data_IF_772524120752
#
_entry.id   IF_772524120752
#
_cell.length_a   1.000
_cell.length_b   1.000
_cell.length_c   1.000
_cell.angle_alpha   90.00
_cell.angle_beta   90.00
_cell.angle_gamma   90.00
#
_symmetry.space_group_name_H-M   'P 1'
#
loop_
_entity.id
_entity.type
_entity.pdbx_description
1 polymer ?
#
# COMPACT_ATOMS: atom_id res chain seq x y z
N UNK A 1 -0.12 -31.38 -18.35
CA UNK A 1 -0.80 -30.35 -18.65
C UNK A 1 -2.35 -30.25 -18.81
N UNK A 2 -3.18 -29.94 -17.62
CA UNK A 2 -4.64 -29.78 -17.25
C UNK A 2 -4.96 -28.21 -17.85
N UNK A 3 -5.10 -27.89 -19.07
CA UNK A 3 -5.26 -26.93 -19.52
C UNK A 3 -6.92 -26.26 -19.27
N UNK A 4 -7.18 -25.62 -17.96
CA UNK A 4 -8.30 -25.46 -17.07
C UNK A 4 -9.62 -24.82 -17.96
N UNK A 5 -10.51 -25.64 -18.46
CA UNK A 5 -11.45 -26.02 -19.38
C UNK A 5 -12.08 -25.40 -19.06
N UNK A 6 -12.57 -24.46 -17.42
CA UNK A 6 -13.67 -23.45 -17.03
C UNK A 6 -13.21 -22.04 -17.79
N UNK A 7 -11.82 -21.87 -17.38
CA UNK A 7 -11.39 -20.66 -17.77
C UNK A 7 -11.16 -20.18 -19.64
N UNK A 8 -11.15 -21.92 -20.26
CA UNK A 8 -11.65 -21.30 -21.79
C UNK A 8 -12.50 -21.23 -22.20
N UNK A 9 -13.53 -21.43 -21.64
CA UNK A 9 -15.37 -21.62 -21.41
C UNK A 9 -15.79 -21.04 -21.13
N UNK A 10 -15.66 -20.06 -20.15
CA UNK A 10 -15.67 -18.59 -19.83
C UNK A 10 -15.19 -17.65 -20.59
N UNK A 11 -13.73 -17.90 -21.16
CA UNK A 11 -13.90 -16.88 -22.11
C UNK A 11 -14.38 -17.00 -23.26
N UNK A 12 -14.72 -18.31 -23.73
CA UNK A 12 -15.57 -18.31 -25.03
C UNK A 12 -16.58 -18.13 -25.01
N UNK A 13 -17.45 -17.54 -23.86
CA UNK A 13 -18.77 -17.00 -23.62
C UNK A 13 -18.28 -15.49 -23.23
N UNK A 14 -17.60 -15.03 -23.48
CA UNK A 14 -16.70 -13.70 -23.40
C UNK A 14 -16.70 -13.06 -21.99
N UNK A 15 -16.80 -13.84 -21.21
CA UNK A 15 -16.58 -13.34 -19.14
C UNK A 15 -15.17 -13.39 -19.01
N UNK A 16 -14.83 -12.51 -19.11
CA UNK A 16 -13.27 -12.08 -18.47
C UNK A 16 -12.77 -13.01 -17.53
N UNK A 17 -12.16 -14.06 -17.02
CA UNK A 17 -11.40 -14.60 -16.23
C UNK A 17 -10.04 -14.31 -15.76
N UNK A 18 -10.18 -13.63 -14.55
CA UNK A 18 -8.55 -13.15 -14.35
C UNK A 18 -7.87 -13.46 -13.60
N UNK A 19 -6.62 -14.08 -13.26
CA UNK A 19 -6.26 -14.94 -11.92
C UNK A 19 -5.57 -13.45 -11.44
N UNK A 20 -5.02 -13.93 -10.22
CA UNK A 20 -3.86 -12.62 -9.45
C UNK A 20 -2.32 -13.11 -10.36
N UNK A 21 -2.12 -14.44 -10.75
CA UNK A 21 -0.87 -14.52 -11.61
C UNK A 21 -0.75 -14.01 -13.05
N UNK A 22 -2.03 -13.86 -13.79
CA UNK A 22 -2.23 -13.35 -14.64
C UNK A 22 -1.84 -11.65 -14.92
N UNK A 23 -2.48 -10.70 -13.32
CA UNK A 23 -2.65 -9.45 -13.37
C UNK A 23 -1.21 -9.08 -13.14
N UNK A 24 -0.61 -10.12 -12.03
CA UNK A 24 0.76 -9.12 -11.93
C UNK A 24 1.78 -10.39 -12.94
N UNK A 25 1.36 -10.43 -14.20
CA UNK A 25 2.13 -11.12 -15.00
C UNK A 25 2.87 -12.07 -15.20
N UNK A 26 2.90 -13.21 -14.45
CA UNK A 26 3.71 -14.92 -14.26
C UNK A 26 3.42 -15.38 -15.13
N UNK A 27 1.60 -15.36 -15.66
CA UNK A 27 1.07 -15.97 -16.80
C UNK A 27 1.91 -15.72 -17.82
N UNK A 28 2.29 -15.19 -18.37
CA UNK A 28 2.80 -14.13 -19.54
C UNK A 28 4.08 -13.74 -20.02
N UNK A 29 5.22 -14.02 -20.37
CA UNK A 29 6.40 -13.99 -20.98
C UNK A 29 6.62 -12.50 -21.68
N UNK A 30 5.61 -11.35 -20.77
CA UNK A 30 5.75 -10.15 -21.47
C UNK A 30 7.24 -9.26 -20.65
N UNK A 31 8.47 -8.81 -21.60
CA UNK A 31 9.27 -8.20 -20.87
C UNK A 31 8.82 -6.82 -19.66
N UNK A 32 7.25 -6.43 -20.49
CA UNK A 32 7.27 -5.10 -19.83
C UNK A 32 5.48 -5.13 -19.77
N UNK A 33 4.45 -4.95 -18.30
CA UNK A 33 3.44 -4.85 -18.32
C UNK A 33 3.31 -4.10 -17.14
N UNK A 34 1.59 -3.48 -17.80
CA UNK A 34 0.99 -2.38 -16.66
C UNK A 34 0.21 -2.84 -15.65
N UNK A 35 0.64 -3.49 -14.32
CA UNK A 35 -1.10 -3.82 -13.34
C UNK A 35 -1.78 -3.22 -12.93
N UNK A 36 -3.32 -3.56 -13.38
CA UNK A 36 -4.26 -2.70 -13.44
C UNK A 36 -4.99 -3.15 -11.85
N UNK A 37 -4.45 -1.77 -11.00
CA UNK A 37 -4.91 -1.86 -10.04
C UNK A 37 -6.03 -2.05 -9.19
N UNK A 38 -6.79 -1.46 -10.17
CA UNK A 38 -8.85 -1.31 -9.88
C UNK A 38 -8.95 -2.83 -10.22
N UNK A 39 -8.56 -3.69 -10.90
CA UNK A 39 -9.10 -4.90 -11.40
C UNK A 39 -8.63 -6.09 -10.10
N UNK A 40 -7.16 -5.57 -9.79
CA UNK A 40 -6.23 -6.17 -8.75
C UNK A 40 -7.20 -6.46 -7.39
N UNK A 41 -7.67 -4.58 -6.97
CA UNK A 41 -8.36 -4.37 -5.69
C UNK A 41 -9.48 -4.96 -5.94
N UNK A 42 -10.50 -5.30 -7.16
CA UNK A 42 -11.92 -5.25 -7.13
C UNK A 42 -11.30 -7.39 -7.18
N UNK A 43 -10.30 -7.95 -7.64
CA UNK A 43 -10.63 -9.20 -7.22
C UNK A 43 -10.02 -9.78 -5.40
N UNK A 44 -8.88 -8.57 -5.09
CA UNK A 44 -8.82 -9.04 -3.79
C UNK A 44 -9.93 -9.12 -2.36
N UNK A 45 -10.91 -7.86 -3.09
CA UNK A 45 -12.14 -7.69 -2.28
C UNK A 45 -13.41 -8.60 -2.42
N UNK A 46 -13.41 -9.76 -3.75
CA UNK A 46 -14.53 -10.62 -3.88
C UNK A 46 -13.76 -12.30 -3.92
N UNK A 47 -12.45 -11.87 -3.82
CA UNK A 47 -11.78 -13.43 -3.66
C UNK A 47 -10.82 -14.10 -2.52
N UNK A 48 -10.24 -12.74 -1.72
CA UNK A 48 -9.75 -12.76 -0.91
C UNK A 48 -8.11 -12.46 -1.59
N UNK A 49 -6.99 -12.28 -0.62
CA UNK A 49 -5.25 -12.46 -1.39
C UNK A 49 -4.98 -13.71 -1.10
N UNK A 50 -4.40 -14.56 -2.43
CA UNK A 50 -3.88 -15.52 -1.66
C UNK A 50 -2.68 -15.09 -0.86
N UNK A 51 -2.00 -16.11 -0.04
CA UNK A 51 -0.67 -15.93 0.86
C UNK A 51 0.66 -15.32 -0.26
N UNK A 52 0.82 -16.12 -1.39
CA UNK A 52 2.17 -16.36 -1.96
C UNK A 52 2.30 -14.60 -2.82
N UNK A 53 0.53 -14.20 -3.02
CA UNK A 53 1.12 -13.01 -3.41
C UNK A 53 0.98 -11.56 -2.36
N UNK A 54 0.75 -11.90 -0.99
CA UNK A 54 0.70 -10.86 -0.45
C UNK A 54 1.55 -9.70 -0.32
N UNK A 55 3.11 -10.27 -0.39
CA UNK A 55 3.82 -9.13 -0.20
C UNK A 55 4.06 -8.50 -1.16
N UNK A 56 3.68 -8.85 -2.79
CA UNK A 56 4.17 -8.41 -3.78
C UNK A 56 3.19 -7.34 -3.82
N UNK A 57 1.97 -7.20 -3.42
CA UNK A 57 0.74 -7.04 -3.79
C UNK A 57 0.95 -5.78 -2.70
N UNK A 58 1.10 -5.80 -1.70
CA UNK A 58 0.90 -4.89 -0.82
C UNK A 58 2.14 -4.30 -1.25
N UNK A 59 3.53 -4.51 -1.66
CA UNK A 59 4.27 -3.38 -2.44
C UNK A 59 3.65 -2.59 -3.14
N UNK A 60 2.89 -3.45 -4.13
CA UNK A 60 1.90 -2.49 -5.41
C UNK A 60 1.13 -1.32 -4.63
N UNK A 61 0.20 -2.05 -3.88
CA UNK A 61 -0.85 -0.96 -3.50
C UNK A 61 -0.30 0.02 -2.37
N UNK A 62 0.85 -0.39 -1.54
CA UNK A 62 1.39 1.33 -0.73
C UNK A 62 2.67 1.64 -1.87
N UNK A 63 2.38 1.32 -2.93
CA UNK A 63 3.37 2.20 -4.32
C UNK A 63 4.77 1.96 -3.95
N UNK A 64 5.67 0.84 -2.97
CA UNK A 64 6.53 0.60 -2.82
C UNK A 64 7.42 0.27 -4.05
N UNK A 65 6.61 -0.54 -4.99
CA UNK A 65 7.24 -0.45 -6.50
C UNK A 65 5.45 0.43 -7.28
N UNK A 66 6.30 0.93 -8.78
CA UNK A 66 5.22 0.93 -9.58
C UNK A 66 4.56 0.33 -10.27
N UNK A 67 3.26 0.59 -10.59
CA UNK A 67 2.10 -0.43 -11.42
C UNK A 67 2.71 -0.82 -12.27
N UNK A 68 3.81 -0.14 -13.43
CA UNK A 68 4.82 -0.41 -14.78
C UNK A 68 5.80 -1.76 -13.86
N UNK A 69 5.37 -2.75 -14.35
CA UNK A 69 6.42 -3.70 -14.44
C UNK A 69 7.26 -4.01 -15.47
N UNK A 70 8.71 -3.93 -15.73
CA UNK A 70 9.27 -3.90 -17.02
C UNK A 70 10.74 -4.71 -16.38
N UNK A 71 10.90 -5.75 -16.88
CA UNK A 71 12.10 -6.82 -16.50
C UNK A 71 12.63 -6.51 -17.24
N UNK A 72 13.05 -5.74 -18.38
CA UNK A 72 14.44 -5.84 -18.54
C UNK A 72 14.81 -4.44 -18.68
N UNK A 73 13.94 -3.82 -17.99
CA UNK A 73 14.72 -2.34 -17.18
C UNK A 73 14.92 -2.37 -15.97
N UNK A 74 14.00 -3.43 -15.16
CA UNK A 74 14.59 -3.86 -13.92
C UNK A 74 13.40 -2.81 -12.89
N UNK A 75 12.86 -2.12 -13.03
CA UNK A 75 12.10 -1.04 -13.10
C UNK A 75 11.47 -1.10 -11.56
N UNK A 76 11.16 -2.66 -11.09
CA UNK A 76 10.78 -2.80 -9.56
C UNK A 76 12.36 -2.77 -8.63
N UNK A 77 13.16 -3.48 -9.31
CA UNK A 77 14.52 -3.34 -8.11
C UNK A 77 14.76 -1.39 -8.28
N UNK A 78 15.20 -1.08 -9.39
CA UNK A 78 15.62 0.45 -9.44
C UNK A 78 14.88 0.97 -8.64
N UNK A 79 13.44 1.24 -8.40
CA UNK A 79 12.91 2.31 -7.67
C UNK A 79 12.93 1.46 -6.15
N UNK A 80 12.96 0.24 -5.87
CA UNK A 80 13.16 -0.04 -4.50
C UNK A 80 14.58 0.13 -3.69
N UNK A 81 15.85 0.26 -5.37
CA UNK A 81 16.64 0.77 -4.37
C UNK A 81 16.75 2.08 -4.43
N UNK A 82 16.50 3.00 -4.82
CA UNK A 82 16.24 4.56 -4.73
C UNK A 82 15.70 4.88 -3.29
N UNK A 83 14.42 4.26 -3.02
CA UNK A 83 13.59 4.55 -1.77
C UNK A 83 14.48 3.57 -0.65
N UNK A 84 15.00 2.80 -0.67
CA UNK A 84 16.44 2.41 0.01
C UNK A 84 17.28 3.29 0.91
N UNK A 85 18.05 4.07 -0.68
CA UNK A 85 18.57 5.09 -0.32
C UNK A 85 17.96 5.95 0.88
N UNK A 86 16.73 6.76 0.20
CA UNK A 86 16.12 8.01 0.91
C UNK A 86 15.52 7.21 2.63
N UNK A 87 15.37 6.11 2.27
CA UNK A 87 15.33 5.64 3.83
C UNK A 87 16.31 5.81 4.57
N UNK A 88 17.24 5.42 4.09
CA UNK A 88 18.54 4.98 5.03
C UNK A 88 18.78 6.67 5.52
N UNK A 89 19.06 7.37 4.63
CA UNK A 89 18.82 9.31 4.66
C UNK A 89 17.96 9.52 5.41
N UNK A 90 16.97 9.19 5.50
CA UNK A 90 15.85 9.95 6.82
C UNK A 90 16.28 9.06 8.11
N UNK A 91 16.47 7.30 7.85
CA UNK A 91 17.08 7.38 9.07
C UNK A 91 18.31 7.44 9.67
N UNK A 92 19.00 7.88 9.47
CA UNK A 92 20.84 8.39 9.75
C UNK A 92 20.05 9.68 10.25
N UNK A 93 18.61 10.65 9.66
CA UNK A 93 18.67 11.91 10.30
C UNK A 93 17.98 11.89 11.29
N UNK A 94 17.27 10.90 11.54
CA UNK A 94 16.37 10.60 12.58
C UNK A 94 17.08 10.44 13.91
N UNK A 95 18.02 9.93 13.34
CA UNK A 95 19.14 9.18 14.58
C UNK A 95 19.99 10.36 15.34
N UNK A 96 20.17 10.93 14.81
CA UNK A 96 21.16 12.71 14.77
C UNK A 96 20.09 13.36 15.53
N UNK A 97 19.28 13.41 14.63
CA UNK A 97 18.16 14.90 15.11
C UNK A 97 17.15 14.17 16.59
N UNK A 98 16.92 13.15 16.38
CA UNK A 98 15.69 12.68 17.75
C UNK A 98 16.45 11.25 18.25
N UNK A 99 17.60 11.72 19.29
CA UNK A 99 18.25 10.38 19.38
C UNK A 99 17.32 9.64 20.57
N UNK A 100 16.96 8.32 20.19
CA UNK A 100 16.06 7.45 20.81
C UNK A 100 16.90 5.74 20.82
N UNK A 101 16.75 5.63 21.47
CA UNK A 101 17.51 3.69 21.40
C UNK A 101 16.08 3.00 21.48
N UNK A 102 15.62 2.52 20.27
CA UNK A 102 14.69 1.95 20.00
C UNK A 102 14.74 0.52 21.09
N UNK A 103 13.94 0.01 21.50
CA UNK A 103 13.97 -1.65 21.91
C UNK A 103 13.72 -2.65 20.99
N UNK A 104 12.70 -2.40 20.50
CA UNK A 104 12.64 -3.38 19.28
C UNK A 104 12.33 -2.61 18.03
N UNK A 105 12.03 -3.50 16.58
CA UNK A 105 11.77 -2.74 15.37
C UNK A 105 10.55 -2.05 14.95
N UNK A 106 9.25 -2.88 15.62
CA UNK A 106 8.33 -2.01 15.41
C UNK A 106 8.55 -0.38 16.49
N UNK A 107 9.32 -0.84 17.25
CA UNK A 107 9.23 0.92 18.01
C UNK A 107 10.57 1.82 17.42
N UNK A 108 11.35 1.36 16.36
CA UNK A 108 12.21 1.66 15.88
C UNK A 108 11.48 2.24 14.34
N UNK A 109 10.33 1.24 13.76
CA UNK A 109 9.84 1.95 12.49
C UNK A 109 8.93 3.11 12.91
N UNK A 110 8.00 3.31 14.20
CA UNK A 110 7.41 4.22 14.52
C UNK A 110 8.45 5.67 15.01
N UNK A 111 9.81 5.35 15.13
CA UNK A 111 10.20 6.65 15.63
C UNK A 111 10.63 7.11 14.11
N UNK A 112 11.12 6.07 13.14
CA UNK A 112 11.07 6.58 11.92
C UNK A 112 9.74 7.32 11.31
N UNK A 113 8.98 6.96 11.62
CA UNK A 113 7.25 7.32 11.27
C UNK A 113 7.36 8.78 12.00
N UNK A 114 7.56 8.61 13.23
CA UNK A 114 7.38 10.11 13.82
C UNK A 114 8.22 11.16 13.68
N UNK A 115 9.96 11.05 12.94
CA UNK A 115 10.17 11.63 12.71
C UNK A 115 10.35 12.43 10.93
N UNK A 116 10.11 11.40 10.18
CA UNK A 116 9.38 11.99 9.21
C UNK A 116 8.33 12.62 8.96
N UNK A 117 6.77 12.39 9.66
CA UNK A 117 5.65 13.20 9.61
C UNK A 117 6.04 14.31 10.34
N UNK A 118 6.83 14.74 11.52
CA UNK A 118 7.34 15.62 12.21
C UNK A 118 7.87 16.25 11.60
N UNK A 119 9.05 16.01 10.62
CA UNK A 119 10.63 16.88 10.46
C UNK A 119 10.55 16.58 8.87
N UNK A 120 10.31 15.65 8.30
CA UNK A 120 10.53 15.81 6.89
C UNK A 120 9.64 16.27 5.92
N UNK A 121 8.29 15.53 6.23
CA UNK A 121 7.02 15.48 5.25
C UNK A 121 6.50 17.09 5.42
N UNK A 122 6.59 17.99 6.25
CA UNK A 122 6.14 19.39 6.15
C UNK A 122 7.08 20.16 4.73
N UNK A 123 8.16 19.59 5.08
CA UNK A 123 8.93 20.61 4.18
C UNK A 123 9.25 20.10 2.74
N UNK A 124 8.52 18.47 2.31
CA UNK A 124 8.19 18.56 0.88
C UNK A 124 7.19 18.95 0.25
N UNK A 125 6.26 19.92 0.98
CA UNK A 125 4.85 20.38 0.53
C UNK A 125 4.90 22.11 0.21
N UNK A 126 5.78 22.59 0.23
CA UNK A 126 6.05 24.00 0.50
C UNK A 126 5.47 24.56 -0.86
N UNK A 127 5.54 23.39 -1.80
CA UNK A 127 4.91 23.84 -2.86
C UNK A 127 3.32 23.29 -3.96
N UNK A 128 2.69 22.44 -3.14
CA UNK A 128 2.21 21.62 -3.15
C UNK A 128 0.45 22.69 -2.52
N UNK A 129 -0.72 22.74 -3.20
CA UNK A 129 -2.80 22.96 -2.78
C UNK A 129 -2.90 22.24 -1.00
N UNK A 130 -3.43 23.05 -0.46
CA UNK A 130 -3.76 22.66 0.44
C UNK A 130 -4.74 21.59 0.70
N UNK A 131 -5.43 21.04 -0.32
CA UNK A 131 -6.34 20.00 -0.14
C UNK A 131 -5.65 18.44 -0.37
N UNK A 132 -4.24 18.16 -1.02
CA UNK A 132 -2.88 17.27 -1.14
C UNK A 132 -2.82 16.46 0.34
N UNK A 133 -2.86 17.99 1.25
CA UNK A 133 -2.34 18.27 2.68
C UNK A 133 -2.66 17.57 3.70
N UNK A 134 -4.33 16.99 3.04
CA UNK A 134 -5.22 16.69 4.52
C UNK A 134 -4.92 14.60 4.70
N UNK A 135 -3.97 14.15 4.73
CA UNK A 135 -3.39 13.29 5.20
C UNK A 135 -3.06 13.39 6.37
N UNK A 136 -3.18 12.31 6.95
CA UNK A 136 -2.72 12.28 8.66
C UNK A 136 -2.58 13.36 9.17
N UNK A 137 -4.61 13.66 9.72
CA UNK A 137 -5.56 14.15 10.41
C UNK A 137 -4.91 13.74 11.95
N UNK A 138 -5.67 12.19 11.70
CA UNK A 138 -6.63 12.01 13.21
C UNK A 138 -5.80 10.61 13.24
N UNK A 139 -5.11 10.07 12.26
CA UNK A 139 -3.91 8.38 12.63
C UNK A 139 -2.64 8.94 13.16
N UNK A 140 -1.99 10.28 12.71
CA UNK A 140 -1.05 10.57 13.46
C UNK A 140 -0.84 10.60 14.96
N UNK A 141 -1.81 11.26 15.21
CA UNK A 141 -2.35 11.21 17.24
C UNK A 141 -2.73 9.75 17.85
N UNK A 142 -2.73 8.53 17.06
CA UNK A 142 -3.56 7.49 17.66
C UNK A 142 -1.91 6.54 17.55
N UNK A 143 -1.57 6.52 18.54
CA UNK A 143 -0.03 5.53 18.92
C UNK A 143 -0.07 3.96 18.83
N UNK A 144 -1.74 3.50 19.13
CA UNK A 144 -1.90 2.27 18.91
C UNK A 144 -2.16 1.78 17.92
N UNK A 145 -2.99 2.55 17.29
CA UNK A 145 -2.99 2.79 15.58
C UNK A 145 -1.78 2.57 14.75
N UNK A 146 -0.97 2.94 15.01
CA UNK A 146 -0.05 2.98 14.27
C UNK A 146 1.06 2.00 14.60
N UNK A 147 1.02 1.54 15.90
CA UNK A 147 1.74 0.29 16.64
C UNK A 147 1.40 -1.02 15.93
N UNK A 148 0.01 -1.15 16.01
CA UNK A 148 -0.69 -2.19 15.59
C UNK A 148 -0.89 -2.27 13.77
N UNK A 149 -0.63 -1.19 13.20
CA UNK A 149 -0.34 -1.51 11.95
C UNK A 149 0.91 -1.51 11.49
N UNK A 150 2.17 -1.37 12.52
CA UNK A 150 3.61 -1.45 12.13
C UNK A 150 3.94 -3.06 12.24
N UNK A 151 3.14 -3.40 13.48
CA UNK A 151 3.37 -4.61 14.09
C UNK A 151 2.87 -5.81 12.45
N UNK A 152 1.67 -5.42 12.54
CA UNK A 152 1.20 -6.53 11.16
C UNK A 152 1.75 -6.13 9.66
N UNK A 153 2.41 -4.60 9.42
CA UNK A 153 3.32 -4.95 7.92
C UNK A 153 4.88 -5.74 7.97
N UNK A 154 5.14 -5.83 10.17
CA UNK A 154 6.58 -6.71 9.82
C UNK A 154 6.09 -7.97 9.78
N UNK A 155 5.07 -8.60 10.01
CA UNK A 155 4.62 -10.16 9.63
C UNK A 155 4.64 -10.42 8.32
N UNK A 156 4.53 -9.07 7.19
CA UNK A 156 4.38 -9.56 5.51
C UNK A 156 5.44 -9.17 5.27
N UNK A 157 6.36 -8.01 5.23
CA UNK A 157 7.45 -7.36 4.85
C UNK A 157 8.52 -7.36 5.43
N UNK A 158 9.90 -7.89 5.04
CA UNK A 158 11.15 -8.56 5.68
C UNK A 158 11.72 -6.69 5.74
N UNK A 159 11.94 -6.33 4.39
CA UNK A 159 12.91 -5.02 4.39
C UNK A 159 12.06 -3.83 5.15
N UNK A 160 13.23 -3.57 5.77
CA UNK A 160 13.37 -1.99 6.49
C UNK A 160 12.31 -1.00 5.54
N UNK A 161 12.98 -0.50 4.74
CA UNK A 161 12.47 0.57 3.64
C UNK A 161 10.94 -0.29 3.12
N UNK A 162 10.85 -1.56 2.71
CA UNK A 162 9.64 -1.56 2.15
C UNK A 162 8.39 -1.00 3.87
N UNK A 163 8.55 -1.76 4.75
CA UNK A 163 7.79 -1.58 6.12
C UNK A 163 7.28 -0.07 5.96
N UNK A 164 8.52 0.55 6.10
CA UNK A 164 8.50 2.12 6.40
C UNK A 164 7.67 2.69 5.16
N UNK A 165 8.12 2.69 4.37
CA UNK A 165 7.30 2.93 3.05
C UNK A 165 5.57 2.54 2.69
N UNK A 166 5.66 1.54 3.19
CA UNK A 166 4.05 0.59 3.89
C UNK A 166 3.20 1.19 4.70
N UNK A 167 3.80 1.20 5.51
CA UNK A 167 3.40 1.97 6.83
C UNK A 167 2.98 3.38 6.40
N UNK A 168 3.71 4.36 5.82
CA UNK A 168 2.94 5.59 5.75
C UNK A 168 2.03 5.43 4.75
N UNK A 169 1.83 4.99 3.26
CA UNK A 169 1.29 4.84 2.38
C UNK A 169 -0.11 3.93 3.07
N UNK A 170 -0.17 3.05 4.01
CA UNK A 170 -1.09 2.69 4.59
C UNK A 170 -2.22 3.29 5.53
N UNK A 171 -1.72 3.91 6.14
CA UNK A 171 -2.01 5.52 7.17
C UNK A 171 -2.14 6.46 6.70
N UNK A 172 -2.32 7.08 5.34
CA UNK A 172 -2.66 7.77 4.37
C UNK A 172 -4.15 7.63 4.54
N UNK A 173 -4.15 6.11 3.52
CA UNK A 173 -5.06 5.51 3.37
C UNK A 173 -6.76 5.25 3.87
N UNK A 174 -5.95 5.09 5.54
CA UNK A 174 -7.04 4.78 6.67
C UNK A 174 -7.41 6.06 7.12
N UNK A 175 -6.53 7.39 7.37
CA UNK A 175 -6.77 8.81 7.67
C UNK A 175 -7.98 9.29 6.65
N UNK A 176 -7.71 8.77 4.86
CA UNK A 176 -8.52 9.33 4.02
C UNK A 176 -10.23 8.54 4.05
N UNK A 177 -10.09 7.22 3.91
CA UNK A 177 -10.88 6.19 3.80
C UNK A 177 -11.62 5.20 4.76
N UNK A 178 -11.08 5.73 6.33
CA UNK A 178 -11.85 4.63 7.13
C UNK A 178 -13.14 5.16 7.77
N UNK A 179 -13.45 6.12 7.90
CA UNK A 179 -15.15 6.53 7.89
C UNK A 179 -15.91 6.44 6.88
N UNK A 180 -15.45 6.37 5.72
CA UNK A 180 -15.90 5.66 4.36
C UNK A 180 -16.68 4.31 3.96
N UNK A 181 -16.04 3.69 4.98
CA UNK A 181 -15.91 1.76 4.78
C UNK A 181 -17.94 1.55 4.87
N UNK A 182 -18.07 0.54 4.72
CA UNK A 182 -19.40 -0.11 4.18
C UNK A 182 -19.04 -1.63 4.09
N UNK A 183 -19.17 -2.33 5.24
CA UNK A 183 -19.79 -1.82 6.04
C UNK A 183 -19.20 -1.24 7.75
N UNK A 184 -19.36 -0.56 8.39
CA UNK A 184 -18.55 0.43 8.89
C UNK A 184 -17.31 -0.14 10.07
N UNK A 185 -16.36 -0.19 10.41
CA UNK A 185 -15.14 -1.08 11.19
C UNK A 185 -15.29 0.09 12.24
N UNK A 186 -14.69 -0.47 13.29
CA UNK A 186 -14.46 0.11 14.99
C UNK A 186 -13.10 0.72 14.74
N UNK A 187 -13.20 1.59 15.62
CA UNK A 187 -11.28 1.81 16.20
C UNK A 187 -10.86 1.16 16.45
N UNK A 188 -11.46 0.40 17.70
CA UNK A 188 -11.22 -0.85 18.59
C UNK A 188 -10.81 -2.25 18.12
N UNK A 189 -11.75 -1.94 16.75
CA UNK A 189 -11.02 -3.47 15.68
C UNK A 189 -9.61 -3.42 15.15
N UNK A 190 -9.23 -2.20 14.92
CA UNK A 190 -8.06 -2.01 14.12
C UNK A 190 -6.72 -1.98 15.10
N UNK A 191 -7.00 -1.64 16.21
CA UNK A 191 -6.08 -2.31 17.52
C UNK A 191 -5.24 -3.62 17.86
N UNK A 192 -4.10 -4.16 17.31
CA UNK A 192 -3.94 -5.38 17.27
C UNK A 192 -5.21 -6.35 15.51
N UNK A 193 -4.56 -5.44 15.17
CA UNK A 193 -5.00 -5.69 13.74
C UNK A 193 -4.37 -6.76 12.90
N UNK A 194 -4.60 -7.92 12.92
CA UNK A 194 -3.95 -9.05 11.95
C UNK A 194 -3.50 -8.57 10.66
N UNK A 195 -2.88 -8.86 10.12
CA UNK A 195 -2.31 -8.76 9.08
C UNK A 195 -3.56 -8.87 7.43
N UNK A 196 -4.26 -10.06 7.73
CA UNK A 196 -5.53 -10.57 6.84
C UNK A 196 -6.22 -9.68 7.04
N UNK A 197 -6.90 -9.08 8.51
CA UNK A 197 -7.83 -7.67 8.56
C UNK A 197 -7.44 -6.34 8.04
N UNK A 198 -6.02 -6.24 8.24
CA UNK A 198 -5.56 -4.76 7.71
C UNK A 198 -5.32 -4.50 6.68
N UNK A 199 -5.11 -5.49 5.45
CA UNK A 199 -5.36 -6.05 4.37
C UNK A 199 -6.82 -6.03 3.76
N UNK A 200 -7.82 -6.42 4.37
CA UNK A 200 -9.18 -6.27 3.79
C UNK A 200 -9.55 -4.89 4.07
N UNK A 201 -9.13 -4.40 5.30
CA UNK A 201 -9.89 -2.85 5.45
C UNK A 201 -8.69 -2.03 4.50
N UNK A 202 -7.77 -2.40 4.14
CA UNK A 202 -7.04 -1.12 3.26
C UNK A 202 -7.80 -1.70 1.73
N UNK A 203 -8.01 -2.55 1.54
CA UNK A 203 -8.75 -2.81 -0.08
C UNK A 203 -10.09 -2.50 -0.43
N UNK A 204 -10.47 -2.06 0.91
CA UNK A 204 -12.30 -1.75 0.70
C UNK A 204 -12.06 -0.40 0.74
N UNK A 205 -11.27 0.31 1.14
CA UNK A 205 -11.16 1.42 0.99
C UNK A 205 -10.62 2.23 -0.01
N UNK A 206 -9.58 1.12 -0.82
CA UNK A 206 -9.08 1.40 -2.31
C UNK A 206 -10.43 1.43 -3.75
N UNK A 207 -11.40 0.37 -2.89
CA UNK A 207 -12.25 0.00 -4.04
C UNK A 207 -13.25 1.37 -4.03
N UNK A 208 -13.77 1.66 -2.38
CA UNK A 208 -14.61 3.14 -2.29
C UNK A 208 -13.96 3.86 -3.06
N UNK A 209 -12.69 4.50 -2.76
CA UNK A 209 -12.42 5.81 -3.61
C UNK A 209 -12.19 5.72 -5.01
N UNK A 210 -12.40 4.03 -5.74
CA UNK A 210 -12.17 4.23 -6.94
C UNK A 210 -13.98 4.10 -8.01
N UNK A 211 -14.47 4.57 -6.69
CA UNK A 211 -15.98 4.22 -7.40
C UNK A 211 -16.92 5.83 -7.72
N UNK A 212 -15.90 7.21 -7.36
CA UNK A 212 -15.84 8.63 -7.64
C UNK A 212 -14.95 8.77 -8.80
N UNK A 213 -16.07 9.16 -10.20
CA UNK A 213 -14.83 9.93 -11.03
C UNK A 213 -14.78 11.60 -10.75
N UNK A 214 -13.62 12.35 -10.97
CA UNK A 214 -13.39 13.30 -10.52
C UNK A 214 -15.00 14.57 -11.37
N UNK A 215 -15.90 15.16 -10.51
CA UNK A 215 -16.70 15.72 -11.08
C UNK A 215 -16.13 16.99 -11.72
N UNK A 216 -15.84 17.02 -12.97
CA UNK A 216 -15.17 18.27 -13.43
C UNK A 216 -16.20 18.87 -13.76
N UNK A 217 -16.93 19.86 -13.40
CA UNK A 217 -17.48 21.23 -13.59
C UNK A 217 -17.09 22.28 -14.22
N UNK A 218 -16.89 21.39 -15.69
CA UNK A 218 -16.25 22.92 -16.19
C UNK A 218 -17.71 23.73 -16.27
N UNK A 219 -17.77 24.90 -15.38
CA UNK A 219 -18.63 26.29 -15.67
C UNK A 219 -18.39 26.84 -16.85
N UNK A 220 -19.13 26.68 -18.17
CA UNK A 220 -19.00 27.92 -19.36
C UNK A 220 -19.59 29.67 -18.43
#
# INVERSE_FOLDING_TARGET
MTRNFRRTYYKSLGVPVHSFAELLGEDTQTSSLTINLSQLVRMVVEFGLPAVYRVQVWCIVSQVVPLVRDAEAETWEYVRRERSQIFDDVAMAADVCMPLSPTTKTSHLMHLHKFYIDYVRPNLHSSLSSDEVKGYTWVSKDVRLIESLATAIQEVLEEPADQFWCLLTFLDHIDRGFKLLQPPVSLEEMYDVSPVALENVIFRILAGGSAHPPTGECKN
#
